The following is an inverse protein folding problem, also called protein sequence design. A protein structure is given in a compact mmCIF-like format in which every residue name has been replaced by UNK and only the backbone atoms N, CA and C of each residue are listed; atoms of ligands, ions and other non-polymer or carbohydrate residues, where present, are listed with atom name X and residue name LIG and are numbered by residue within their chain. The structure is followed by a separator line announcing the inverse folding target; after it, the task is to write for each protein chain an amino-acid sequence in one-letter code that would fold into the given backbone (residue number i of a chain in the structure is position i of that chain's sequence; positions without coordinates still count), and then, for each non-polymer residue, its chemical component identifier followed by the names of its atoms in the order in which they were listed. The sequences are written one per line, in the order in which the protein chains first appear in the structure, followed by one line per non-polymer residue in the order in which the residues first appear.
data_IF_118899773899
#
_entry.id   IF_118899773899
#
_cell.length_a   1.000
_cell.length_b   1.000
_cell.length_c   1.000
_cell.angle_alpha   90.00
_cell.angle_beta   90.00
_cell.angle_gamma   90.00
#
_symmetry.space_group_name_H-M   'P 1'
#
loop_
_entity.id
_entity.type
_entity.pdbx_description
1 polymer ?
#
# COMPACT_ATOMS: atom_id res chain seq x y z
N UNK A 1 -17.79 -0.89 -9.83
CA UNK A 1 -17.02 -0.06 -8.93
C UNK A 1 -15.45 -1.09 -8.55
N UNK A 2 -14.84 -0.03 -8.12
CA UNK A 2 -13.45 -1.04 -7.44
C UNK A 2 -13.40 -0.91 -5.92
N UNK A 3 -12.95 -1.73 -5.12
CA UNK A 3 -12.73 -1.74 -3.98
C UNK A 3 -10.86 -1.90 -3.90
N UNK A 4 -10.14 -0.80 -2.83
CA UNK A 4 -9.27 -1.00 -2.27
C UNK A 4 -9.32 -1.54 -0.81
N UNK A 5 -8.40 -2.39 -0.74
CA UNK A 5 -8.51 -2.94 0.72
C UNK A 5 -7.20 -3.36 1.11
N UNK A 6 -6.40 -2.61 2.04
CA UNK A 6 -5.56 -2.91 3.43
C UNK A 6 -5.49 -4.53 3.48
N UNK A 7 -4.47 -4.71 4.19
CA UNK A 7 -3.92 -6.23 3.89
C UNK A 7 -3.59 -6.51 5.51
N UNK A 8 -3.13 -5.72 6.22
CA UNK A 8 -3.00 -5.90 7.72
C UNK A 8 -3.79 -5.15 8.57
N UNK A 9 -4.72 -6.43 9.29
CA UNK A 9 -5.97 -5.51 10.14
C UNK A 9 -7.19 -5.42 9.26
N UNK A 10 -6.82 -5.82 7.98
CA UNK A 10 -8.15 -5.92 7.03
C UNK A 10 -8.31 -7.50 6.81
N UNK A 11 -7.49 -8.11 6.26
CA UNK A 11 -7.27 -9.42 5.51
C UNK A 11 -6.98 -10.51 6.18
N UNK A 12 -5.95 -9.89 6.94
CA UNK A 12 -5.13 -10.84 8.17
C UNK A 12 -4.58 -9.62 9.22
N UNK A 13 -4.01 -10.64 10.81
CA UNK A 13 -2.81 -10.08 11.78
C UNK A 13 -2.27 -10.96 11.28
N UNK A 14 -0.14 -10.34 11.12
CA UNK A 14 0.05 -11.35 11.20
C UNK A 14 0.22 -12.48 10.15
N UNK A 15 -0.19 -13.45 10.81
CA UNK A 15 0.10 -14.66 9.83
C UNK A 15 -1.24 -15.36 10.10
N UNK A 16 -2.58 -14.59 10.46
CA UNK A 16 -3.86 -15.45 10.78
C UNK A 16 -4.67 -14.46 9.74
N UNK A 17 -5.63 -15.09 9.00
CA UNK A 17 -6.55 -14.52 8.42
C UNK A 17 -7.65 -13.61 8.97
N UNK A 18 -7.82 -12.81 9.08
CA UNK A 18 -9.08 -11.72 9.90
C UNK A 18 -10.36 -12.44 9.71
N UNK A 19 -11.12 -13.54 10.26
CA UNK A 19 -12.67 -14.04 10.32
C UNK A 19 -13.46 -13.42 8.92
N UNK A 20 -13.88 -14.49 8.15
CA UNK A 20 -14.58 -13.60 6.83
C UNK A 20 -14.17 -12.98 5.86
N UNK A 21 -12.96 -12.34 5.68
CA UNK A 21 -12.05 -12.25 4.59
C UNK A 21 -12.40 -12.62 3.50
N UNK A 22 -11.76 -13.55 3.51
CA UNK A 22 -12.19 -14.60 1.85
C UNK A 22 -13.15 -14.69 1.41
N UNK A 23 -14.52 -14.50 2.47
CA UNK A 23 -16.15 -14.75 2.10
C UNK A 23 -16.31 -13.07 1.98
N UNK A 24 -16.01 -12.36 2.43
CA UNK A 24 -16.84 -11.07 1.73
C UNK A 24 -15.28 -10.93 0.70
N UNK A 25 -14.23 -11.21 0.36
CA UNK A 25 -13.55 -10.84 -1.27
C UNK A 25 -14.25 -11.51 -2.11
N UNK A 26 -14.50 -12.69 -1.90
CA UNK A 26 -15.60 -13.78 -2.97
C UNK A 26 -16.80 -13.00 -3.14
N UNK A 27 -17.76 -12.39 -2.19
CA UNK A 27 -18.80 -11.89 -2.13
C UNK A 27 -18.95 -10.32 -3.28
N UNK A 28 -17.56 -9.72 -2.91
CA UNK A 28 -17.44 -8.62 -4.13
C UNK A 28 -16.81 -8.64 -5.61
N UNK A 29 -16.14 -10.36 -5.87
CA UNK A 29 -16.06 -10.86 -6.91
C UNK A 29 -17.35 -11.32 -7.40
N UNK A 30 -17.74 -12.17 -7.13
CA UNK A 30 -18.95 -12.68 -7.43
C UNK A 30 -20.29 -11.80 -7.97
N UNK A 31 -20.36 -10.27 -7.39
CA UNK A 31 -20.87 -9.21 -8.00
C UNK A 31 -19.85 -8.30 -8.68
N UNK A 32 -19.39 -8.89 -9.71
CA UNK A 32 -18.23 -8.28 -10.53
C UNK A 32 -17.61 -7.07 -10.24
N UNK A 33 -17.08 -6.75 -8.85
CA UNK A 33 -16.71 -5.52 -8.46
C UNK A 33 -15.26 -5.72 -8.49
N UNK A 34 -14.53 -5.06 -8.57
CA UNK A 34 -12.90 -5.22 -9.27
C UNK A 34 -12.07 -4.88 -7.24
N UNK A 35 -11.32 -5.88 -7.03
CA UNK A 35 -10.70 -6.02 -5.97
C UNK A 35 -9.61 -5.67 -5.71
N UNK A 36 -8.91 -4.82 -5.44
CA UNK A 36 -7.14 -4.05 -5.50
C UNK A 36 -6.95 -4.36 -4.07
N UNK A 37 -5.65 -5.45 -3.80
CA UNK A 37 -4.97 -5.45 -2.50
C UNK A 37 -3.82 -4.85 -2.35
N UNK A 38 -4.12 -3.47 -1.03
CA UNK A 38 -3.10 -1.97 -1.59
C UNK A 38 -2.16 -2.09 -0.20
N UNK A 39 -0.95 -2.23 -0.71
CA UNK A 39 -0.24 -2.57 0.76
C UNK A 39 0.92 -1.84 0.98
N UNK A 40 1.22 -0.71 1.87
CA UNK A 40 2.34 -0.27 2.24
C UNK A 40 3.88 -1.32 2.33
N UNK A 41 3.61 -2.25 2.59
CA UNK A 41 4.63 -3.58 2.16
C UNK A 41 5.28 -3.90 1.28
N UNK A 42 6.49 -2.97 0.97
CA UNK A 42 7.37 -3.17 -0.05
C UNK A 42 8.30 -4.57 -0.07
N UNK A 43 9.09 -5.40 1.28
CA UNK A 43 9.98 -5.30 1.50
C UNK A 43 9.56 -6.85 0.78
N UNK A 44 8.61 -7.69 0.63
CA UNK A 44 8.22 -8.95 -0.27
C UNK A 44 7.74 -8.73 -1.47
N UNK A 45 7.99 -9.71 -2.36
CA UNK A 45 7.42 -10.12 -3.79
C UNK A 45 5.96 -9.84 -3.94
N UNK A 46 5.13 -9.56 -5.14
CA UNK A 46 3.85 -9.26 -5.36
C UNK A 46 3.30 -11.08 -4.97
N UNK A 47 3.98 -12.16 -5.57
CA UNK A 47 3.93 -13.47 -5.82
C UNK A 47 4.12 -13.97 -4.17
N UNK A 48 4.82 -13.65 -3.36
CA UNK A 48 4.33 -13.60 -1.80
C UNK A 48 3.16 -13.47 -1.00
N UNK A 49 2.80 -12.35 -1.60
CA UNK A 49 1.28 -11.56 -1.05
C UNK A 49 0.11 -12.70 -1.81
N UNK A 50 0.12 -12.72 -2.87
CA UNK A 50 -0.74 -13.78 -3.46
C UNK A 50 -0.87 -15.00 -3.04
N UNK A 51 0.31 -15.60 -3.10
CA UNK A 51 0.41 -16.96 -1.92
C UNK A 51 -0.14 -16.84 -0.94
N UNK A 52 0.09 -16.15 -0.28
CA UNK A 52 -0.36 -15.58 1.33
C UNK A 52 -2.04 -15.77 1.22
N UNK A 53 -2.42 -14.46 0.62
CA UNK A 53 -3.80 -14.46 -0.34
C UNK A 53 -4.63 -15.88 -0.56
N UNK A 54 -3.93 -16.90 -1.04
CA UNK A 54 -4.33 -18.32 -1.72
C UNK A 54 -4.08 -18.86 -0.22
N UNK A 55 -3.82 -19.05 0.42
CA UNK A 55 -3.68 -19.61 1.46
C UNK A 55 -5.11 -18.95 2.35
N UNK A 56 -5.14 -17.88 2.53
CA UNK A 56 -6.52 -17.67 2.74
C UNK A 56 -8.03 -17.93 2.20
N UNK A 57 -7.64 -18.56 0.85
CA UNK A 57 -8.38 -19.02 -0.27
C UNK A 57 -8.83 -17.80 -1.26
N UNK A 58 -8.38 -16.66 -0.95
CA UNK A 58 -8.66 -16.13 -1.92
C UNK A 58 -7.53 -15.65 -2.91
N UNK A 59 -8.37 -15.77 -4.17
CA UNK A 59 -7.79 -15.68 -5.52
C UNK A 59 -7.74 -14.15 -5.69
N UNK A 60 -6.01 -13.62 -5.83
CA UNK A 60 -5.73 -12.21 -6.10
C UNK A 60 -6.55 -11.56 -7.34
N UNK A 61 -6.27 -12.12 -8.06
CA UNK A 61 -7.07 -12.11 -9.52
C UNK A 61 -5.59 -11.04 -10.42
N UNK A 62 -4.34 -10.75 -9.96
CA UNK A 62 -3.63 -9.72 -9.87
C UNK A 62 -3.68 -8.25 -9.30
N UNK A 63 -4.37 -8.48 -8.41
CA UNK A 63 -4.93 -7.27 -7.30
C UNK A 63 -4.57 -6.66 -6.75
N UNK A 64 -2.98 -7.06 -6.47
CA UNK A 64 -1.49 -7.17 -5.58
C UNK A 64 -1.29 -5.73 -6.07
N UNK A 65 -1.09 -4.37 -4.87
CA UNK A 65 -0.71 -3.45 -5.23
C UNK A 65 -0.01 -2.70 -4.37
N UNK A 66 1.62 -2.85 -4.30
CA UNK A 66 2.55 -2.48 -3.12
C UNK A 66 2.84 -1.12 -3.16
N UNK A 67 3.55 -0.47 -2.47
CA UNK A 67 4.48 0.69 -2.13
C UNK A 67 5.51 0.61 -3.07
N UNK A 68 6.29 -0.53 -3.25
CA UNK A 68 7.37 -0.61 -4.01
C UNK A 68 6.84 -0.51 -5.78
N UNK A 69 5.62 -1.08 -6.20
CA UNK A 69 4.93 -0.66 -7.09
C UNK A 69 5.01 0.66 -7.50
N UNK A 70 4.76 1.35 -6.33
CA UNK A 70 3.75 3.05 -6.65
C UNK A 70 5.60 3.70 -6.66
N UNK A 71 6.81 3.06 -6.09
CA UNK A 71 8.11 3.63 -5.92
C UNK A 71 8.73 3.49 -7.13
N UNK A 72 8.43 2.44 -8.37
CA UNK A 72 8.79 2.10 -9.50
C UNK A 72 8.50 3.24 -10.11
N UNK A 73 7.14 3.39 -10.40
CA UNK A 73 6.62 4.60 -11.43
C UNK A 73 7.35 5.99 -11.42
N UNK A 74 7.87 6.25 -10.13
CA UNK A 74 9.17 7.21 -9.98
C UNK A 74 10.54 7.08 -10.68
N UNK A 75 10.99 6.27 -11.48
CA UNK A 75 12.09 5.50 -12.01
C UNK A 75 11.86 5.34 -13.16
N UNK A 76 12.80 5.67 -13.95
CA UNK A 76 12.95 5.63 -15.39
C UNK A 76 13.90 4.39 -16.16
N UNK A 77 13.54 4.24 -16.97
CA UNK A 77 14.33 2.30 -17.67
C UNK A 77 15.71 3.10 -17.95
N UNK A 78 17.06 2.45 -17.27
CA UNK A 78 17.91 3.19 -17.57
C UNK A 78 18.48 3.95 -16.30
N UNK A 79 17.95 4.08 -15.36
CA UNK A 79 18.50 5.24 -13.93
C UNK A 79 19.00 3.65 -13.48
N UNK A 80 20.34 4.32 -13.07
CA UNK A 80 21.03 3.66 -11.56
C UNK A 80 20.77 3.73 -10.23
N UNK A 81 20.01 2.72 -9.59
CA UNK A 81 19.13 2.90 -8.15
C UNK A 81 19.80 2.04 -7.44
N UNK A 82 20.19 3.03 -6.25
CA UNK A 82 20.79 2.20 -5.33
C UNK A 82 19.67 1.95 -4.25
N UNK A 83 18.96 0.14 -4.48
CA UNK A 83 17.91 0.25 -3.67
C UNK A 83 18.76 -0.50 -2.15
N UNK A 84 18.16 0.51 -1.40
CA UNK A 84 18.15 0.19 0.37
C UNK A 84 16.84 -0.19 0.48
N UNK A 85 15.94 -1.52 -0.28
CA UNK A 85 14.66 -2.33 -0.24
C UNK A 85 15.01 -3.49 0.04
N UNK A 86 13.98 -4.47 0.11
CA UNK A 86 13.51 -5.77 -0.27
C UNK A 86 13.71 -6.20 -1.38
N UNK A 87 13.39 -7.36 -1.57
CA UNK A 87 13.06 -8.49 -2.55
C UNK A 87 12.42 -7.69 -3.47
N UNK A 88 11.19 -7.65 -3.04
CA UNK A 88 9.74 -6.89 -3.64
C UNK A 88 9.72 -5.66 -4.05
N UNK A 89 10.39 -4.41 -3.67
CA UNK A 89 10.83 -3.21 -4.16
C UNK A 89 12.09 -3.44 -5.19
N UNK A 90 12.72 -4.08 -4.66
CA UNK A 90 13.91 -4.50 -6.29
C UNK A 90 13.15 -5.47 -7.61
N UNK A 91 12.83 -6.47 -7.36
CA UNK A 91 11.88 -6.91 -8.30
C UNK A 91 10.94 -5.58 -9.33
N UNK A 92 10.72 -4.73 -8.76
CA UNK A 92 9.86 -3.87 -9.37
C UNK A 92 10.24 -2.63 -10.35
N UNK A 93 11.53 -2.30 -9.10
CA UNK A 93 12.68 -1.34 -9.55
C UNK A 93 13.32 -1.79 -11.07
N UNK A 94 13.63 -3.29 -10.96
CA UNK A 94 13.98 -3.96 -11.74
C UNK A 94 12.86 -4.25 -13.64
N UNK A 95 11.48 -4.28 -12.93
CA UNK A 95 10.64 -4.74 -14.53
C UNK A 95 10.58 -3.19 -14.78
N UNK A 96 10.44 -2.16 -14.17
CA UNK A 96 10.59 -1.52 -14.72
C UNK A 96 11.80 -0.35 -16.06
N UNK A 97 12.94 -1.60 -15.87
CA UNK A 97 13.95 -1.36 -16.84
C UNK A 97 15.09 -0.44 -15.60
N UNK A 98 14.87 0.05 -14.44
CA UNK A 98 15.94 0.52 -13.78
C UNK A 98 17.31 -0.88 -13.54
N UNK A 99 18.38 0.48 -13.22
CA UNK A 99 19.54 -0.75 -13.19
C UNK A 99 20.30 -0.82 -11.20
N UNK A 100 19.12 -2.06 -10.77
CA UNK A 100 19.66 -1.81 -9.46
C UNK A 100 21.23 -2.41 -8.82
N UNK A 101 21.57 -1.20 -8.17
CA UNK A 101 22.64 -1.65 -7.46
C UNK A 101 22.98 -1.67 -6.42
N UNK A 102 24.26 -1.96 -5.72
CA UNK A 102 24.18 -2.47 -4.10
C UNK A 102 25.15 -0.80 -3.82
N UNK A 103 26.16 -0.48 -5.00
CA UNK A 103 27.14 0.82 -4.48
C UNK A 103 27.41 1.70 -5.72
N UNK A 104 28.50 2.61 -5.30
CA UNK A 104 28.82 3.19 -7.11
C UNK A 104 28.08 4.34 -6.55
N UNK A 105 28.23 5.19 -8.32
CA UNK A 105 27.71 6.22 -8.62
C UNK A 105 25.89 5.89 -9.07
N UNK A 106 25.28 6.58 -8.20
CA UNK A 106 23.64 6.40 -8.59
C UNK A 106 22.64 7.94 -8.74
N UNK A 107 21.75 7.42 -9.67
CA UNK A 107 20.89 9.19 -9.92
C UNK A 107 19.62 9.03 -8.55
N UNK A 108 19.54 7.45 -8.33
CA UNK A 108 18.07 7.52 -7.13
C UNK A 108 18.53 6.58 -5.94
N UNK A 109 18.58 6.72 -4.86
CA UNK A 109 18.47 6.11 -3.59
C UNK A 109 17.06 5.69 -2.95
N UNK A 110 16.44 4.52 -3.34
CA UNK A 110 15.11 3.97 -3.09
C UNK A 110 15.45 3.15 -1.46
N UNK A 111 14.43 3.95 -0.61
CA UNK A 111 14.68 2.98 0.97
C UNK A 111 13.31 2.50 1.22
N UNK A 112 13.16 1.35 1.61
CA UNK A 112 12.35 0.29 1.65
C UNK A 112 12.33 -0.42 2.99
N UNK A 113 11.42 -1.48 3.33
CA UNK A 113 11.34 -2.45 4.72
C UNK A 113 12.24 -3.40 3.68
N UNK A 114 13.67 -3.64 4.68
CA UNK A 114 14.41 -4.80 4.30
C UNK A 114 15.07 -5.32 5.76
N UNK A 115 15.03 -6.42 6.12
CA UNK A 115 15.76 -7.03 6.95
C UNK A 115 16.91 -7.02 7.41
N UNK A 116 17.73 -6.95 6.15
CA UNK A 116 19.33 -6.64 6.52
C UNK A 116 20.21 -5.68 6.22
N UNK A 117 19.54 -4.62 6.85
CA UNK A 117 19.79 -2.83 7.37
C UNK A 117 20.45 -3.38 8.05
N UNK A 118 21.90 -2.82 7.37
CA UNK A 118 23.11 -2.68 8.37
C UNK A 118 23.68 -1.00 7.75
N UNK A 119 25.15 -0.59 8.78
CA UNK A 119 25.95 0.45 9.02
C UNK A 119 26.55 0.79 7.55
N UNK A 120 26.84 -0.29 6.13
CA UNK A 120 27.72 -0.09 5.76
C UNK A 120 26.42 -0.13 4.48
N UNK A 121 24.96 -0.54 4.15
CA UNK A 121 24.17 0.10 3.61
C UNK A 121 23.46 1.31 3.49
N UNK A 122 23.36 1.93 5.18
CA UNK A 122 23.40 3.25 5.60
C UNK A 122 24.19 4.35 4.55
N UNK A 123 25.75 3.52 5.29
CA UNK A 123 26.60 4.58 4.28
C UNK A 123 27.09 5.13 3.46
N UNK A 124 26.33 3.93 2.37
CA UNK A 124 26.48 3.98 1.08
C UNK A 124 25.27 4.97 0.50
N UNK A 125 23.71 4.74 0.97
CA UNK A 125 23.42 5.90 0.57
C UNK A 125 23.57 6.77 1.11
N UNK A 126 23.72 7.56 2.15
CA UNK A 126 23.92 8.66 3.03
C UNK A 126 25.23 9.62 1.84
N UNK A 127 25.97 8.52 1.58
CA UNK A 127 26.98 9.31 0.14
C UNK A 127 26.42 9.14 -1.18
N UNK A 128 25.36 8.55 -1.41
CA UNK A 128 25.06 8.80 -2.90
C UNK A 128 23.63 9.95 -2.57
N UNK A 129 23.23 10.31 -1.71
CA UNK A 129 22.31 11.24 -1.02
C UNK A 129 23.66 12.48 -1.53
N UNK A 130 23.93 12.64 -0.27
CA UNK A 130 25.04 13.95 -0.44
C UNK A 130 25.80 14.01 -1.38
N UNK A 131 26.12 12.95 -2.61
CA UNK A 131 26.41 13.22 -3.91
C UNK A 131 25.81 14.07 -4.94
N UNK A 132 24.75 13.99 -4.81
CA UNK A 132 23.21 14.38 -5.43
C UNK A 132 22.14 13.80 -6.14
N UNK A 133 22.36 12.25 -5.20
CA UNK A 133 21.25 11.00 -5.42
C UNK A 133 19.80 11.39 -5.13
N UNK A 134 18.60 10.94 -5.87
CA UNK A 134 17.67 11.06 -5.38
C UNK A 134 17.11 10.97 -4.15
N UNK A 135 16.37 10.93 -3.36
CA UNK A 135 15.87 10.27 -2.49
C UNK A 135 14.49 10.05 -2.30
N UNK A 136 14.06 8.66 -2.60
CA UNK A 136 12.59 7.98 -2.38
C UNK A 136 12.29 6.78 -1.27
N UNK A 137 11.38 7.07 -0.48
CA UNK A 137 10.77 6.12 0.53
C UNK A 137 9.83 5.36 -0.40
N UNK A 138 9.34 4.47 -0.09
CA UNK A 138 8.58 3.34 -0.34
C UNK A 138 7.19 3.72 0.40
N UNK A 139 7.49 4.31 1.37
CA UNK A 139 6.29 4.52 2.48
C UNK A 139 7.22 4.98 3.52
N UNK A 140 6.27 5.96 4.51
CA UNK A 140 6.69 6.85 5.83
C UNK A 140 6.76 5.89 7.01
N UNK A 141 6.03 4.96 6.61
CA UNK A 141 5.56 3.94 8.23
C UNK A 141 6.66 4.07 9.35
N UNK A 142 6.64 4.41 10.50
CA UNK A 142 7.41 4.31 11.58
C UNK A 142 7.61 2.69 12.60
N UNK A 143 6.56 2.21 12.36
CA UNK A 143 6.58 0.80 12.90
C UNK A 143 5.14 0.06 12.27
N UNK A 144 5.43 -1.09 11.74
CA UNK A 144 4.46 -2.45 11.88
C UNK A 144 4.31 -3.14 12.81
N UNK A 145 3.08 -4.12 13.04
CA UNK A 145 3.24 -4.87 13.94
C UNK A 145 3.68 -5.86 13.63
N UNK A 146 4.28 -6.69 14.68
CA UNK A 146 4.54 -8.44 14.17
C UNK A 146 4.60 -8.86 15.21
N UNK A 147 4.59 -10.60 15.39
CA UNK A 147 3.89 -11.33 16.41
C UNK A 147 4.81 -11.36 17.39
N UNK A 148 5.84 -10.54 17.93
CA UNK A 148 6.78 -10.08 18.84
C UNK A 148 6.12 -9.11 19.38
N UNK A 149 5.47 -8.20 18.42
CA UNK A 149 5.48 -6.65 19.33
C UNK A 149 5.40 -5.59 18.00
N UNK A 150 5.78 -3.98 17.84
CA UNK A 150 6.06 -3.23 17.02
C UNK A 150 7.36 -3.36 16.44
N UNK A 151 7.38 -3.49 15.31
CA UNK A 151 8.74 -2.87 14.55
C UNK A 151 9.50 -2.10 13.79
N UNK A 152 10.21 -1.62 13.65
CA UNK A 152 10.37 -0.44 12.82
C UNK A 152 10.39 -0.91 11.20
N UNK A 153 9.48 0.13 11.02
CA UNK A 153 8.95 0.44 9.25
C UNK A 153 10.33 1.07 8.41
N UNK A 154 9.27 0.71 7.04
CA UNK A 154 10.29 1.84 6.31
C UNK A 154 10.55 3.27 6.35
N UNK A 155 9.84 3.81 6.81
CA UNK A 155 9.98 5.26 7.47
C UNK A 155 11.20 5.23 8.84
N UNK A 156 11.50 4.28 9.57
CA UNK A 156 12.48 4.40 10.52
C UNK A 156 13.95 4.37 9.72
N UNK A 157 13.87 3.43 8.61
CA UNK A 157 15.28 3.32 8.20
C UNK A 157 14.91 4.35 6.76
N UNK A 158 14.35 5.09 6.72
CA UNK A 158 14.20 6.32 5.66
C UNK A 158 15.00 7.33 6.60
N UNK A 159 14.07 7.52 8.04
CA UNK A 159 14.31 8.62 8.83
C UNK A 159 15.64 8.82 9.13
N UNK A 160 16.86 7.68 9.36
CA UNK A 160 18.56 7.36 9.24
C UNK A 160 18.84 8.00 8.29
N UNK A 161 18.60 7.93 6.88
CA UNK A 161 18.63 8.56 5.91
C UNK A 161 18.54 10.38 5.81
N UNK A 162 17.12 10.70 6.41
CA UNK A 162 17.24 12.11 6.21
C UNK A 162 17.88 12.33 7.47
N UNK A 163 17.87 12.11 8.30
CA UNK A 163 18.97 12.57 9.47
C UNK A 163 20.16 12.68 9.38
N UNK A 164 20.82 11.88 8.48
CA UNK A 164 22.45 12.03 7.82
C UNK A 164 22.55 12.90 7.14
N UNK A 165 21.53 12.90 6.68
CA UNK A 165 22.02 14.21 5.02
C UNK A 165 21.22 15.41 4.91
N UNK A 166 19.65 15.24 5.69
CA UNK A 166 18.93 16.90 5.64
C UNK A 166 18.21 16.72 4.29
N UNK A 167 18.70 15.67 3.65
CA UNK A 167 17.46 15.68 2.25
C UNK A 167 16.40 15.69 2.90
N UNK A 168 15.16 16.30 1.68
CA UNK A 168 13.64 16.08 1.92
C UNK A 168 13.72 14.59 1.19
N UNK A 169 13.04 13.43 1.65
CA UNK A 169 12.39 12.47 0.32
C UNK A 169 10.90 12.71 -0.32
N UNK A 170 11.14 11.88 -1.27
CA UNK A 170 10.20 11.69 -2.58
C UNK A 170 9.44 10.35 -1.82
N UNK A 171 8.18 10.61 -1.19
CA UNK A 171 7.13 9.39 -0.84
C UNK A 171 6.26 8.63 -1.70
N UNK A 172 6.25 7.51 -2.02
CA UNK A 172 5.45 6.59 -3.02
C UNK A 172 4.55 5.76 -2.44
N UNK A 173 4.21 5.40 -1.31
CA UNK A 173 3.25 4.73 -0.66
C UNK A 173 1.75 5.62 -0.51
N UNK A 174 1.15 4.46 0.31
CA UNK A 174 -0.17 5.27 1.20
C UNK A 174 0.47 6.21 2.00
N UNK A 175 -0.18 7.76 1.91
CA UNK A 175 -1.47 8.09 1.12
C UNK A 175 -0.84 9.04 0.18
N UNK A 176 0.33 8.77 -0.21
CA UNK A 176 0.95 9.53 -1.23
C UNK A 176 0.40 9.43 -2.56
N UNK A 177 0.83 10.76 -3.91
CA UNK A 177 0.43 10.82 -5.03
C UNK A 177 0.58 9.73 -5.99
N UNK A 178 1.81 9.03 -5.47
CA UNK A 178 2.12 8.00 -7.13
C UNK A 178 1.32 6.99 -6.75
N UNK A 179 1.05 5.96 -5.60
CA UNK A 179 0.19 5.08 -5.15
C UNK A 179 -1.44 5.34 -5.84
N UNK A 180 -2.04 6.40 -5.23
CA UNK A 180 -2.98 6.88 -5.78
C UNK A 180 -3.07 6.99 -7.05
N UNK A 181 -2.50 7.30 -7.76
CA UNK A 181 -2.31 7.26 -9.13
C UNK A 181 -2.09 5.71 -9.64
N UNK A 182 -1.47 4.87 -8.90
CA UNK A 182 -1.44 3.63 -9.73
C UNK A 182 -2.60 2.75 -9.42
N UNK A 183 -3.31 3.23 -7.94
CA UNK A 183 -4.76 2.54 -7.95
C UNK A 183 -5.81 3.45 -8.50
N UNK A 184 -5.97 4.33 -8.59
CA UNK A 184 -6.64 4.91 -9.88
C UNK A 184 -6.69 4.40 -11.27
N UNK A 185 -5.12 4.47 -11.97
CA UNK A 185 -5.14 3.52 -13.46
C UNK A 185 -5.51 1.98 -13.46
N UNK A 186 -5.12 1.22 -12.16
CA UNK A 186 -5.73 -0.13 -12.18
C UNK A 186 -7.23 -0.41 -11.80
N UNK A 187 -8.02 0.99 -11.21
CA UNK A 187 -9.39 0.90 -10.72
C UNK A 187 -10.40 0.53 -12.18
N UNK A 188 -9.31 2.13 -13.28
CA UNK A 188 -10.16 2.38 -13.98
C UNK A 188 -9.99 1.25 -15.41
N UNK A 189 -9.25 0.49 -15.65
CA UNK A 189 -8.18 -0.53 -16.12
C UNK A 189 -9.60 -1.36 -16.95
N UNK A 190 -10.82 -1.62 -16.38
CA UNK A 190 -11.86 -2.20 -17.02
C UNK A 190 -12.64 -1.36 -17.58
N UNK A 191 -12.86 -0.65 -17.44
CA UNK A 191 -13.87 0.71 -17.68
C UNK A 191 -13.37 0.96 -19.54
N UNK A 192 -12.84 0.79 -20.28
CA UNK A 192 -12.68 0.68 -21.66
C UNK A 192 -13.63 1.21 -22.14
N UNK A 193 -14.38 3.18 -22.45
CA UNK A 193 -15.54 3.30 -23.09
C UNK A 193 -16.50 3.83 -22.33
N UNK A 194 -16.28 4.30 -21.08
CA UNK A 194 -16.96 5.26 -20.16
C UNK A 194 -16.31 6.25 -20.34
N UNK A 195 -16.89 7.48 -20.43
CA UNK A 195 -16.44 8.62 -20.55
C UNK A 195 -16.56 8.87 -18.72
N UNK A 196 -15.62 9.56 -18.46
CA UNK A 196 -15.20 10.03 -17.28
C UNK A 196 -16.06 11.45 -16.70
N UNK A 197 -17.30 10.48 -16.35
CA UNK A 197 -18.43 11.72 -16.03
C UNK A 197 -17.87 12.67 -14.70
N UNK A 198 -17.82 13.58 -14.68
CA UNK A 198 -17.24 14.39 -13.45
C UNK A 198 -18.16 14.61 -12.58
N UNK A 199 -17.68 13.69 -11.65
CA UNK A 199 -18.40 14.34 -10.10
C UNK A 199 -17.53 13.42 -9.24
N UNK A 200 -17.60 13.76 -7.44
CA UNK A 200 -16.68 12.57 -7.05
C UNK A 200 -17.67 11.93 -6.14
N UNK A 201 -18.37 10.94 -6.80
CA UNK A 201 -19.45 9.75 -6.69
C UNK A 201 -18.95 9.06 -7.19
N UNK A 202 -17.51 8.13 -7.75
CA UNK A 202 -17.10 7.13 -8.59
C UNK A 202 -17.69 5.99 -7.39
N UNK A 203 -18.55 5.89 -6.16
CA UNK A 203 -18.67 4.56 -5.74
C UNK A 203 -17.59 3.94 -5.42
N UNK A 204 -16.56 4.38 -5.64
CA UNK A 204 -14.98 3.59 -5.30
C UNK A 204 -14.76 3.53 -3.69
N UNK A 205 -14.76 2.52 -2.72
CA UNK A 205 -14.25 2.07 -1.64
C UNK A 205 -12.80 1.91 -1.41
N UNK A 206 -12.44 2.63 0.00
CA UNK A 206 -11.33 2.19 0.66
C UNK A 206 -11.45 1.58 1.95
N UNK A 207 -10.83 0.34 2.35
CA UNK A 207 -11.20 -0.45 3.46
C UNK A 207 -9.96 -0.26 3.86
N UNK A 208 -9.88 0.06 4.82
CA UNK A 208 -8.37 0.26 5.72
C UNK A 208 -9.08 0.24 7.55
N UNK A 209 -7.94 0.00 8.23
CA UNK A 209 -7.89 0.30 9.77
C UNK A 209 -6.76 1.61 10.35
N UNK A 210 -6.51 2.12 9.49
CA UNK A 210 -5.66 3.15 9.49
C UNK A 210 -5.94 4.58 9.19
N UNK A 211 -6.35 4.85 10.21
CA UNK A 211 -6.75 6.51 9.35
C UNK A 211 -6.02 7.56 8.92
N UNK A 212 -4.27 7.29 9.72
CA UNK A 212 -3.49 8.06 8.90
C UNK A 212 -2.65 7.57 8.30
N UNK A 213 -2.72 6.43 7.45
CA UNK A 213 -2.62 5.76 6.28
C UNK A 213 -3.96 5.75 5.48
N UNK A 214 -5.22 4.89 5.71
CA UNK A 214 -5.94 4.20 4.59
C UNK A 214 -7.19 5.47 4.24
N UNK A 215 -7.43 6.05 5.91
CA UNK A 215 -8.07 6.87 5.62
C UNK A 215 -7.55 8.31 4.85
N UNK A 216 -6.09 9.15 5.13
CA UNK A 216 -5.88 9.82 4.44
C UNK A 216 -5.78 9.45 2.43
N UNK A 217 -5.57 8.17 2.40
CA UNK A 217 -5.59 7.83 1.22
C UNK A 217 -6.96 7.64 0.39
N UNK A 218 -8.19 7.31 1.28
CA UNK A 218 -9.16 7.03 0.51
C UNK A 218 -9.31 8.73 0.26
N UNK A 219 -8.89 9.81 0.99
CA UNK A 219 -9.56 11.01 0.98
C UNK A 219 -8.64 12.08 -0.29
N UNK A 220 -7.52 11.04 -0.24
CA UNK A 220 -6.65 11.72 -1.51
C UNK A 220 -6.88 10.90 -2.77
N UNK A 221 -7.44 10.19 -2.89
CA UNK A 221 -8.59 9.26 -3.46
C UNK A 221 -9.80 9.97 -4.16
N UNK A 222 -10.35 10.61 -3.32
CA UNK A 222 -11.73 11.16 -3.33
C UNK A 222 -12.27 9.51 -3.80
N UNK A 223 -12.26 9.09 -2.65
CA UNK A 223 -13.07 7.40 -2.30
C UNK A 223 -13.63 7.36 -1.19
N UNK A 224 -15.10 6.81 -0.91
CA UNK A 224 -15.59 6.58 0.42
C UNK A 224 -14.67 5.70 1.11
N UNK A 225 -14.32 6.30 2.21
CA UNK A 225 -13.48 5.27 3.46
C UNK A 225 -14.68 4.25 4.20
N UNK A 226 -14.36 3.10 4.42
CA UNK A 226 -14.80 2.39 5.33
C UNK A 226 -13.89 1.85 6.50
N UNK A 227 -13.80 2.75 7.61
CA UNK A 227 -13.06 1.67 8.60
C UNK A 227 -13.39 0.60 9.52
N UNK A 228 -12.61 -0.31 9.67
CA UNK A 228 -12.86 -1.94 9.97
C UNK A 228 -12.05 -1.67 11.12
N UNK A 229 -12.81 -2.37 12.42
CA UNK A 229 -11.87 -2.60 13.84
C UNK A 229 -10.96 -3.69 14.23
N UNK A 230 -11.39 -4.75 12.83
CA UNK A 230 -10.29 -5.93 13.10
C UNK A 230 -8.64 -5.62 12.76
N UNK A 231 -8.52 -4.32 12.92
CA UNK A 231 -7.40 -3.94 13.07
C UNK A 231 -6.82 -3.35 14.22
N UNK A 232 -5.71 -1.92 14.07
CA UNK A 232 -5.59 -1.35 15.08
C UNK A 232 -6.39 -0.82 15.86
N UNK A 233 -7.45 -0.03 15.28
CA UNK A 233 -8.11 0.74 16.10
C UNK A 233 -9.55 0.08 16.45
N UNK A 234 -9.70 0.42 17.66
CA UNK A 234 -11.05 -0.31 18.54
C UNK A 234 -12.14 1.34 18.90
N UNK A 235 -13.21 0.33 19.15
CA UNK A 235 -14.39 1.64 19.30
C UNK A 235 -14.21 2.36 20.75
N UNK A 236 -13.39 2.31 21.35
CA UNK A 236 -13.33 3.13 22.59
C UNK A 236 -12.16 4.57 21.75
N UNK A 237 -11.58 4.50 20.37
CA UNK A 237 -10.76 5.18 19.88
C UNK A 237 -11.31 6.11 18.54
N UNK A 238 -12.26 5.78 18.64
CA UNK A 238 -14.06 6.41 17.99
C UNK A 238 -14.15 8.02 18.55
N UNK A 239 -14.28 9.01 17.98
CA UNK A 239 -13.85 9.30 16.35
C UNK A 239 -13.02 9.20 16.25
N UNK A 240 -12.44 9.12 14.66
CA UNK A 240 -11.47 9.00 14.27
C UNK A 240 -11.02 10.46 13.26
N UNK A 241 -9.55 10.66 12.85
CA UNK A 241 -9.48 11.58 12.05
C UNK A 241 -8.30 11.43 10.98
N UNK A 242 -8.36 11.66 9.60
CA UNK A 242 -10.14 12.21 9.18
C UNK A 242 -11.28 10.97 9.38
N UNK A 243 -12.35 11.84 9.63
CA UNK A 243 -13.46 10.96 10.11
C UNK A 243 -13.63 10.08 8.72
N UNK A 244 -14.21 8.74 9.35
CA UNK A 244 -14.65 7.46 8.15
C UNK A 244 -16.17 8.07 7.68
N UNK A 245 -16.40 7.46 6.51
CA UNK A 245 -17.60 7.43 5.92
C UNK A 245 -18.76 6.45 6.28
N UNK A 246 -17.71 4.78 6.76
CA UNK A 246 -18.75 4.06 7.82
C UNK A 246 -17.61 3.57 8.84
N UNK A 247 -18.23 3.03 9.57
CA UNK A 247 -17.51 1.69 10.66
C UNK A 247 -18.30 0.52 11.04
N UNK A 248 -16.87 -0.63 10.69
CA UNK A 248 -17.44 -1.92 10.44
C UNK A 248 -16.93 -2.60 11.68
N UNK A 249 -17.37 -3.94 12.19
CA UNK A 249 -16.45 -4.67 12.81
C UNK A 249 -15.73 -5.60 12.27
N UNK A 250 -16.06 -5.68 11.10
CA UNK A 250 -14.75 -6.13 9.73
C UNK A 250 -15.16 -6.57 8.93
N UNK A 251 -14.01 -6.62 7.78
CA UNK A 251 -14.19 -6.63 6.09
C UNK A 251 -15.66 -7.25 5.51
N UNK A 252 -15.80 -8.63 6.50
CA UNK A 252 -17.22 -9.05 6.21
C UNK A 252 -18.79 -8.15 6.24
N UNK A 253 -18.45 -7.89 7.59
CA UNK A 253 -19.49 -6.76 7.55
C UNK A 253 -19.93 -5.61 6.88
N UNK A 254 -18.53 -4.65 6.61
CA UNK A 254 -18.58 -3.90 5.50
C UNK A 254 -19.05 -3.89 3.94
N UNK A 255 -18.43 -5.43 3.50
CA UNK A 255 -19.38 -5.92 2.18
C UNK A 255 -20.79 -6.47 2.20
N UNK A 256 -20.78 -7.26 2.91
CA UNK A 256 -22.90 -7.34 3.56
C UNK A 256 -23.50 -6.06 3.44
N UNK A 257 -23.56 -5.18 4.58
CA UNK A 257 -24.14 -3.88 4.43
C UNK A 257 -24.32 -2.97 3.13
N UNK A 258 -23.13 -2.84 2.43
CA UNK A 258 -22.85 -2.22 1.04
C UNK A 258 -23.81 -2.94 0.14
N UNK A 259 -24.02 -4.44 -0.06
CA UNK A 259 -24.40 -5.14 -1.15
C UNK A 259 -25.73 -5.38 -0.47
N UNK A 260 -26.01 -5.18 0.67
CA UNK A 260 -27.60 -5.23 1.16
C UNK A 260 -28.25 -3.88 0.81
N UNK A 261 -27.74 -2.84 0.72
CA UNK A 261 -28.00 -1.50 0.56
C UNK A 261 -28.46 -1.62 -1.11
N UNK A 262 -27.33 -2.25 -2.39
CA UNK A 262 -27.44 -1.96 -3.67
C UNK A 262 -29.01 -2.71 -3.36
N UNK A 263 -29.11 -4.10 -2.49
CA UNK A 263 -30.59 -4.76 -3.38
C UNK A 263 -31.93 -4.12 -2.98
N UNK A 264 -31.51 -2.99 -2.02
CA UNK A 264 -32.78 -2.35 -1.99
C UNK A 264 -33.17 -1.57 -2.60
N UNK A 265 -32.43 -0.79 -3.14
CA UNK A 265 -32.31 0.42 -4.15
C UNK A 265 -32.24 0.06 -5.81
N UNK A 266 -32.44 -1.60 -6.30
CA UNK A 266 -32.29 -1.79 -6.99
C UNK A 266 -33.79 -2.60 -7.86
#
# INVERSE_FOLDING_TARGET
MAWALDLDGVVWRGTDGVPGAGEAVRLLQDSGERVLFVTNNSGRPVSDTEEKLAGLGIDAMGGVVTSGMAAARLVVPGERVLGMCGPGCREELERVGAEVVRDGMVDTVVVGFHDDFDYRGLTAGVQAVLGGARLLGTNDDVTFPAHDGLRPGAGSLLAAVVAATGATPELAGKPYGPMCELVRDLADAGDVGKEAAGTPETGHVMVGDRPDTDGRFARALGWRWSLVLSGLIGKDDLPVDPDSDTVHDDLLACVREHLGERERLG
#
